data_IF_051226629225
#
_entry.id   IF_051226629225
#
_cell.length_a   1.000
_cell.length_b   1.000
_cell.length_c   1.000
_cell.angle_alpha   90.00
_cell.angle_beta   90.00
_cell.angle_gamma   90.00
#
_symmetry.space_group_name_H-M   'P 1'
#
loop_
_entity.id
_entity.type
_entity.pdbx_description
1 polymer ?
#
# COMPACT_ATOMS: atom_id res chain seq x y z
N UNK A 1 4.98 43.23 11.25
CA UNK A 1 4.60 42.87 13.16
C UNK A 1 3.44 42.11 13.11
N UNK A 2 3.24 41.31 12.57
CA UNK A 2 2.21 40.60 12.67
C UNK A 2 2.31 39.49 13.52
N UNK A 3 0.97 39.51 14.98
CA UNK A 3 1.17 38.65 16.05
C UNK A 3 1.36 36.87 15.70
N UNK A 4 2.35 36.81 15.73
CA UNK A 4 2.51 34.97 15.58
C UNK A 4 2.22 34.08 16.49
N UNK A 5 1.18 34.57 17.67
CA UNK A 5 1.77 33.87 18.79
C UNK A 5 0.23 33.09 19.07
N UNK A 6 -0.64 32.73 18.19
CA UNK A 6 -2.18 32.29 19.04
C UNK A 6 -2.03 30.61 17.93
N UNK A 7 -1.59 30.56 16.49
CA UNK A 7 -2.01 29.31 15.73
C UNK A 7 -1.37 27.87 16.51
N UNK A 8 -0.56 27.82 17.48
CA UNK A 8 -0.45 26.49 18.31
C UNK A 8 -0.68 26.06 18.61
N UNK A 9 -2.29 27.37 19.49
CA UNK A 9 -3.45 26.51 20.23
C UNK A 9 -4.46 25.81 19.71
N UNK A 10 -4.97 26.02 18.19
CA UNK A 10 -6.19 25.88 17.97
C UNK A 10 -5.73 24.62 16.69
N UNK A 11 -6.23 23.66 16.61
CA UNK A 11 -6.54 22.48 15.33
C UNK A 11 -6.38 23.49 14.56
N UNK A 12 -7.13 24.17 13.84
CA UNK A 12 -7.54 25.03 12.61
C UNK A 12 -6.15 25.51 12.03
N UNK A 13 -5.75 26.26 12.86
CA UNK A 13 -4.19 26.72 13.03
C UNK A 13 -2.90 25.71 12.04
N UNK A 14 -3.35 24.36 12.94
CA UNK A 14 -2.28 23.40 12.91
C UNK A 14 -2.56 22.91 10.90
N UNK A 15 -3.90 22.97 10.95
CA UNK A 15 -4.58 22.34 9.08
C UNK A 15 -3.95 23.45 8.52
N UNK A 16 -3.90 24.61 8.84
CA UNK A 16 -4.04 25.78 7.86
C UNK A 16 -2.12 25.45 7.68
N UNK A 17 -1.53 25.29 8.31
CA UNK A 17 0.46 25.41 8.36
C UNK A 17 0.44 23.96 7.43
N UNK A 18 0.20 22.59 7.67
CA UNK A 18 -0.14 22.10 6.95
C UNK A 18 -0.40 22.01 5.63
N UNK A 19 -1.46 22.46 5.24
CA UNK A 19 -1.85 22.80 4.10
C UNK A 19 -0.83 23.75 3.23
N UNK A 20 -0.56 25.01 4.02
CA UNK A 20 0.43 26.16 3.46
C UNK A 20 1.51 25.17 3.17
N UNK A 21 2.34 24.44 3.92
CA UNK A 21 3.48 23.47 3.65
C UNK A 21 3.35 22.41 2.51
N UNK A 22 2.38 22.07 2.79
CA UNK A 22 1.75 21.17 1.62
C UNK A 22 2.17 22.05 0.16
N UNK A 23 1.59 22.90 -0.19
CA UNK A 23 1.55 23.72 -0.92
C UNK A 23 3.54 24.32 -1.50
N UNK A 24 3.93 24.58 -0.56
CA UNK A 24 5.14 25.48 -0.71
C UNK A 24 6.22 24.42 -1.23
N UNK A 25 5.95 23.00 -0.93
CA UNK A 25 6.72 21.66 -0.65
C UNK A 25 6.12 20.85 -2.37
N UNK A 26 5.63 21.45 -2.91
CA UNK A 26 4.76 21.22 -4.16
C UNK A 26 4.49 19.78 -4.54
N UNK A 27 3.32 19.19 -2.95
CA UNK A 27 3.32 17.68 -2.49
C UNK A 27 2.25 17.57 -3.90
N UNK A 28 1.68 18.12 -4.38
CA UNK A 28 0.68 17.79 -5.80
C UNK A 28 1.48 16.91 -6.31
N UNK A 29 2.40 17.70 -6.96
CA UNK A 29 3.24 17.30 -8.22
C UNK A 29 4.86 16.11 -7.68
N UNK A 30 5.25 16.26 -6.79
CA UNK A 30 5.94 14.82 -5.60
C UNK A 30 4.91 13.78 -5.38
N UNK A 31 3.49 13.84 -5.52
CA UNK A 31 2.76 12.56 -5.35
C UNK A 31 2.21 12.33 -6.98
N UNK A 32 2.66 12.91 -7.85
CA UNK A 32 2.30 12.19 -9.60
C UNK A 32 3.77 11.90 -9.47
N UNK A 33 4.96 12.04 -9.60
CA UNK A 33 6.06 11.85 -9.61
C UNK A 33 6.50 10.29 -8.87
N UNK A 34 5.98 10.21 -7.62
CA UNK A 34 5.74 9.15 -6.54
C UNK A 34 4.81 8.02 -7.75
N UNK A 35 3.79 8.46 -7.65
CA UNK A 35 2.38 7.50 -8.78
C UNK A 35 2.85 6.79 -10.03
N UNK A 36 4.00 7.60 -10.80
CA UNK A 36 4.20 6.94 -11.60
C UNK A 36 5.44 5.60 -11.48
N UNK A 37 6.66 6.24 -10.16
CA UNK A 37 7.43 5.70 -9.64
C UNK A 37 6.57 3.77 -9.55
N UNK A 38 5.29 4.70 -8.80
CA UNK A 38 4.51 3.13 -8.87
C UNK A 38 4.08 2.03 -9.62
N UNK A 39 3.69 2.72 -10.46
CA UNK A 39 3.02 2.59 -11.35
C UNK A 39 4.20 1.49 -12.26
N UNK A 40 4.69 1.73 -12.25
CA UNK A 40 6.68 1.18 -12.82
C UNK A 40 6.40 -0.07 -12.43
N UNK A 41 6.62 -0.05 -10.84
CA UNK A 41 6.69 -1.13 -9.53
C UNK A 41 5.47 -2.51 -9.76
N UNK A 42 4.17 -1.65 -10.31
CA UNK A 42 3.66 -2.75 -10.13
C UNK A 42 3.79 -3.61 -11.43
N UNK A 43 3.57 -3.58 -12.23
CA UNK A 43 4.12 -4.11 -13.75
C UNK A 43 4.70 -5.61 -13.32
N UNK A 44 6.39 -5.64 -13.03
CA UNK A 44 7.13 -6.85 -12.56
C UNK A 44 6.48 -7.27 -11.20
N UNK A 45 6.16 -6.40 -10.45
CA UNK A 45 5.04 -7.50 -8.99
C UNK A 45 3.83 -7.78 -9.63
N UNK A 46 3.13 -7.80 -10.56
CA UNK A 46 1.83 -8.71 -10.91
C UNK A 46 2.71 -9.84 -11.60
N UNK A 47 3.92 -9.52 -12.45
CA UNK A 47 4.39 -11.01 -12.86
C UNK A 47 5.16 -11.66 -11.91
N UNK A 48 5.51 -11.11 -11.14
CA UNK A 48 6.17 -12.10 -9.86
C UNK A 48 4.74 -12.57 -9.08
N UNK A 49 4.03 -11.74 -8.84
CA UNK A 49 2.39 -12.28 -8.13
C UNK A 49 1.98 -13.53 -8.72
N UNK A 50 2.37 -13.44 -9.99
CA UNK A 50 1.87 -14.58 -10.99
C UNK A 50 2.59 -15.64 -11.30
N UNK A 51 4.15 -15.43 -10.86
CA UNK A 51 4.53 -16.76 -11.28
C UNK A 51 5.01 -17.31 -10.05
N UNK A 52 4.73 -17.01 -8.74
CA UNK A 52 4.48 -17.40 -7.25
C UNK A 52 2.81 -17.90 -7.30
N UNK A 53 1.90 -17.45 -7.79
CA UNK A 53 0.59 -18.64 -8.36
C UNK A 53 0.62 -19.59 -9.26
N UNK A 54 1.51 -18.83 -9.85
CA UNK A 54 1.82 -20.61 -11.01
C UNK A 54 2.83 -21.41 -10.50
N UNK A 55 3.54 -21.64 -9.78
CA UNK A 55 4.35 -22.18 -8.75
C UNK A 55 3.58 -22.85 -7.49
N UNK A 56 2.58 -22.41 -6.77
CA UNK A 56 1.84 -22.61 -6.35
C UNK A 56 0.79 -23.72 -7.12
N UNK A 57 0.35 -23.23 -7.98
CA UNK A 57 -0.79 -24.13 -8.37
C UNK A 57 -0.39 -25.60 -9.15
N UNK A 58 1.11 -25.18 -9.64
CA UNK A 58 1.70 -26.77 -10.61
C UNK A 58 2.28 -27.48 -8.97
N UNK A 59 2.46 -27.45 -7.79
CA UNK A 59 2.70 -27.91 -6.80
C UNK A 59 1.50 -28.31 -5.98
N UNK A 60 0.26 -28.12 -6.15
CA UNK A 60 -0.57 -28.52 -6.14
C UNK A 60 -1.51 -29.58 -7.35
N UNK A 61 -1.02 -29.29 -8.21
CA UNK A 61 -1.06 -30.58 -9.51
C UNK A 61 -0.03 -31.96 -9.18
N UNK A 62 1.20 -31.32 -8.71
CA UNK A 62 2.05 -32.54 -8.59
C UNK A 62 1.65 -33.58 -7.29
N UNK A 63 1.21 -32.68 -6.32
CA UNK A 63 1.05 -33.35 -4.86
C UNK A 63 0.08 -34.00 -4.95
N UNK A 64 -1.27 -33.45 -5.40
CA UNK A 64 -2.61 -34.32 -5.35
C UNK A 64 -2.88 -35.13 -6.92
N UNK A 65 -1.95 -35.22 -7.60
CA UNK A 65 -2.13 -35.74 -9.36
C UNK A 65 -3.38 -35.12 -9.78
N UNK A 66 -3.55 -34.22 -9.61
CA UNK A 66 -4.77 -33.75 -10.12
C UNK A 66 -4.75 -32.89 -11.47
N UNK A 67 -5.61 -32.39 -12.67
CA UNK A 67 -5.08 -31.77 -13.51
C UNK A 67 -5.78 -30.40 -12.94
N UNK A 68 -5.59 -29.63 -13.79
CA UNK A 68 -5.34 -28.30 -13.59
C UNK A 68 -6.98 -27.89 -14.07
N UNK A 69 -7.35 -28.59 -14.38
CA UNK A 69 -9.45 -28.26 -14.85
C UNK A 69 -10.29 -28.69 -13.27
N UNK A 70 -9.55 -29.80 -13.00
CA UNK A 70 -10.43 -30.38 -11.93
C UNK A 70 -9.89 -29.87 -10.64
N UNK A 71 -8.50 -28.91 -10.62
CA UNK A 71 -8.21 -28.16 -9.19
C UNK A 71 -9.02 -26.95 -9.39
N UNK A 72 -9.51 -26.22 -10.09
CA UNK A 72 -9.96 -25.12 -11.28
C UNK A 72 -11.52 -25.26 -10.81
N UNK A 73 -12.16 -26.47 -11.06
CA UNK A 73 -13.73 -27.05 -10.94
C UNK A 73 -13.93 -26.97 -9.43
N UNK A 74 -12.57 -27.59 -8.21
CA UNK A 74 -12.73 -27.56 -7.03
C UNK A 74 -12.82 -25.86 -6.28
N UNK A 75 -12.61 -24.63 -7.05
CA UNK A 75 -12.15 -23.70 -6.36
C UNK A 75 -13.67 -22.14 -7.10
N UNK A 76 -13.99 -23.10 -8.24
CA UNK A 76 -14.88 -21.94 -9.13
C UNK A 76 -16.05 -23.21 -8.93
N UNK A 77 -17.15 -22.45 -8.20
CA UNK A 77 -18.47 -23.32 -8.37
C UNK A 77 -18.86 -23.47 -9.95
N UNK A 78 -18.74 -23.98 -10.83
CA UNK A 78 -19.44 -24.28 -11.89
C UNK A 78 -20.68 -24.12 -12.11
N UNK A 79 -21.13 -24.58 -11.12
CA UNK A 79 -22.95 -25.37 -11.22
C UNK A 79 -23.92 -23.94 -10.38
N UNK A 80 -22.92 -22.76 -9.79
CA UNK A 80 -23.83 -21.67 -9.37
C UNK A 80 -24.36 -20.53 -10.11
N UNK A 81 -24.94 -20.94 -11.36
CA UNK A 81 -25.33 -19.46 -12.29
C UNK A 81 -24.94 -18.62 -13.16
N UNK A 82 -23.21 -18.59 -12.96
CA UNK A 82 -22.83 -17.42 -13.30
C UNK A 82 -21.69 -17.75 -14.11
N UNK A 83 -20.89 -19.03 -14.31
CA UNK A 83 -19.81 -18.88 -15.38
C UNK A 83 -20.35 -19.40 -16.67
N UNK A 84 -19.96 -18.92 -17.71
CA UNK A 84 -20.48 -19.63 -19.06
C UNK A 84 -18.79 -20.41 -19.61
N UNK A 85 -19.17 -21.51 -19.83
CA UNK A 85 -17.72 -22.29 -20.28
C UNK A 85 -16.75 -21.88 -20.93
N UNK A 86 -17.09 -20.41 -21.74
CA UNK A 86 -16.14 -19.63 -22.36
C UNK A 86 -15.39 -18.87 -21.18
N UNK A 87 -16.03 -18.53 -20.39
CA UNK A 87 -15.41 -17.49 -19.16
C UNK A 87 -14.45 -18.58 -18.79
N UNK A 88 -14.68 -20.01 -18.34
CA UNK A 88 -14.01 -21.40 -17.44
C UNK A 88 -12.78 -21.34 -18.09
N UNK A 89 -12.80 -21.89 -19.81
CA UNK A 89 -11.84 -22.03 -20.25
C UNK A 89 -10.67 -20.72 -20.58
N UNK A 90 -11.06 -19.43 -20.73
CA UNK A 90 -10.00 -18.24 -20.39
C UNK A 90 -9.58 -18.16 -19.38
N UNK A 91 -10.16 -18.77 -18.18
CA UNK A 91 -9.38 -18.61 -16.82
C UNK A 91 -8.16 -20.26 -16.80
N UNK A 92 -8.98 -21.15 -17.39
CA UNK A 92 -7.60 -22.11 -17.39
C UNK A 92 -6.97 -21.67 -18.14
N UNK A 93 -6.77 -21.46 -19.89
CA UNK A 93 -5.95 -21.45 -20.44
C UNK A 93 -5.13 -19.88 -19.89
N UNK A 94 -5.58 -19.57 -19.43
CA UNK A 94 -4.63 -18.24 -18.96
C UNK A 94 -3.96 -18.23 -17.75
N UNK A 95 -4.42 -19.46 -16.48
CA UNK A 95 -3.64 -19.96 -15.82
C UNK A 95 -2.30 -20.88 -15.93
N UNK A 96 -3.23 -22.32 -16.88
CA UNK A 96 -2.35 -22.79 -17.67
C UNK A 96 -1.03 -22.25 -18.30
N UNK A 97 -1.08 -21.15 -18.87
CA UNK A 97 -0.02 -20.43 -19.78
C UNK A 97 0.76 -19.69 -18.78
N UNK A 98 0.42 -19.05 -17.55
CA UNK A 98 1.15 -18.64 -16.13
C UNK A 98 1.86 -20.02 -15.52
N UNK A 99 1.44 -20.88 -15.64
CA UNK A 99 2.14 -22.33 -15.14
C UNK A 99 3.05 -22.44 -16.26
N UNK A 100 2.88 -22.52 -17.26
CA UNK A 100 3.95 -22.55 -18.30
C UNK A 100 4.99 -21.84 -18.40
N UNK A 101 5.09 -20.66 -17.96
CA UNK A 101 5.83 -19.65 -18.92
C UNK A 101 6.26 -18.95 -17.05
N UNK A 102 6.29 -20.20 -15.63
CA UNK A 102 6.20 -19.23 -14.42
C UNK A 102 7.65 -18.71 -14.05
N UNK A 103 8.75 -20.17 -14.91
CA UNK A 103 9.94 -19.36 -14.79
C UNK A 103 10.72 -18.62 -15.33
N UNK A 104 10.15 -18.08 -16.90
CA UNK A 104 10.58 -16.80 -17.56
C UNK A 104 9.85 -15.67 -16.42
N UNK A 105 8.37 -15.70 -16.24
CA UNK A 105 8.49 -14.79 -15.14
C UNK A 105 9.28 -14.01 -13.80
N UNK A 106 9.98 -15.48 -13.08
CA UNK A 106 10.40 -15.26 -12.37
C UNK A 106 11.97 -14.64 -12.25
N UNK A 107 12.36 -15.23 -13.57
CA UNK A 107 13.76 -14.94 -14.01
C UNK A 107 13.99 -13.23 -14.75
N UNK A 108 13.18 -12.29 -15.78
CA UNK A 108 12.40 -11.26 -15.92
C UNK A 108 11.93 -10.37 -14.85
N UNK A 109 10.98 -11.29 -13.85
CA UNK A 109 10.38 -10.09 -12.94
C UNK A 109 10.82 -9.81 -11.61
N UNK A 110 12.14 -10.93 -11.21
CA UNK A 110 12.64 -10.16 -10.01
C UNK A 110 13.85 -9.00 -10.14
N UNK A 111 14.71 -9.07 -11.37
CA UNK A 111 15.62 -7.96 -11.47
C UNK A 111 14.84 -7.09 -11.92
N UNK A 112 13.48 -6.79 -12.77
CA UNK A 112 12.76 -5.69 -12.90
C UNK A 112 11.86 -5.21 -11.34
N UNK A 113 11.70 -6.33 -11.17
CA UNK A 113 11.23 -5.83 -9.36
C UNK A 113 12.04 -5.13 -8.60
N UNK A 114 13.41 -5.73 -8.45
CA UNK A 114 14.10 -4.87 -7.02
C UNK A 114 14.80 -3.63 -8.01
N UNK A 115 14.87 -3.32 -9.63
CA UNK A 115 15.31 -2.36 -10.15
C UNK A 115 13.97 -0.92 -10.00
N UNK A 116 12.66 -1.35 -10.35
CA UNK A 116 11.94 -0.58 -9.86
C UNK A 116 11.76 -0.13 -8.69
N UNK A 117 11.28 -1.05 -7.88
CA UNK A 117 11.35 -1.09 -5.99
C UNK A 117 12.62 0.26 -5.69
N UNK A 118 13.62 -0.42 -5.95
CA UNK A 118 14.85 0.25 -5.53
C UNK A 118 14.23 1.85 -5.94
N UNK A 119 13.86 1.85 -7.06
CA UNK A 119 13.60 3.15 -7.40
C UNK A 119 12.74 4.32 -6.89
N UNK A 120 11.86 3.63 -6.56
CA UNK A 120 10.17 3.57 -5.74
C UNK A 120 10.47 3.87 -4.18
N UNK A 121 11.74 3.36 -3.55
CA UNK A 121 11.71 3.85 -2.46
C UNK A 121 13.10 5.16 -2.21
N UNK A 122 13.80 5.40 -3.40
CA UNK A 122 14.94 6.41 -3.44
C UNK A 122 14.14 7.53 -4.19
N UNK A 123 12.61 7.10 -5.15
CA UNK A 123 11.98 8.38 -4.92
C UNK A 123 11.10 9.07 -3.79
N UNK A 124 10.61 8.05 -2.58
CA UNK A 124 9.72 8.04 -1.64
C UNK A 124 10.69 8.94 -0.46
N UNK A 125 12.33 8.63 -0.35
CA UNK A 125 13.33 9.48 -0.14
C UNK A 125 13.53 10.55 -0.07
N UNK A 126 13.50 11.04 -1.62
CA UNK A 126 13.56 12.30 -2.33
C UNK A 126 12.37 13.30 -1.79
N UNK A 127 11.31 12.99 -1.78
CA UNK A 127 10.08 13.06 -1.54
C UNK A 127 9.95 13.74 0.00
N UNK A 128 10.32 12.78 0.88
CA UNK A 128 10.22 12.84 2.57
C UNK A 128 11.38 14.05 2.91
N UNK A 129 12.93 13.38 1.95
CA UNK A 129 14.06 14.43 2.23
C UNK A 129 13.34 15.87 2.14
N UNK A 130 12.76 15.61 1.09
CA UNK A 130 11.59 17.53 0.90
C UNK A 130 11.08 17.82 1.86
N UNK A 131 10.06 16.77 2.44
CA UNK A 131 8.94 17.21 3.41
C UNK A 131 9.56 17.92 4.85
N UNK A 132 10.97 17.09 4.96
CA UNK A 132 11.18 17.33 6.27
C UNK A 132 12.29 18.47 5.98
N UNK A 133 12.51 19.13 5.11
CA UNK A 133 13.57 20.10 5.23
C UNK A 133 14.84 19.91 5.25
N UNK A 134 15.29 18.33 4.61
CA UNK A 134 16.68 17.81 4.75
C UNK A 134 17.83 17.71 3.66
N UNK A 135 19.13 18.74 4.04
CA UNK A 135 19.89 18.84 2.88
C UNK A 135 20.58 17.85 2.90
N UNK A 136 20.67 16.60 4.34
CA UNK A 136 21.48 15.67 4.88
C UNK A 136 21.53 14.72 3.13
N UNK A 137 22.36 14.28 3.09
CA UNK A 137 22.50 13.01 2.05
C UNK A 137 22.65 11.51 2.11
N UNK A 138 22.61 10.50 2.71
CA UNK A 138 23.20 9.52 2.71
C UNK A 138 24.09 9.14 1.14
N UNK A 139 25.41 8.66 1.62
CA UNK A 139 26.07 8.12 0.55
C UNK A 139 25.28 7.01 -0.18
N UNK A 140 25.73 6.65 -1.66
CA UNK A 140 25.26 6.28 -2.16
C UNK A 140 24.46 4.55 -1.79
N UNK A 141 26.07 4.02 -1.57
CA UNK A 141 25.78 2.49 -1.40
C UNK A 141 24.66 2.32 0.19
N UNK A 142 24.52 2.94 0.94
CA UNK A 142 24.21 2.90 1.96
C UNK A 142 22.62 3.15 1.83
N UNK A 143 22.44 4.40 1.32
CA UNK A 143 20.64 4.40 0.49
C UNK A 143 20.60 3.07 -0.16
N UNK A 144 21.16 2.89 -1.45
CA UNK A 144 20.82 1.60 -1.73
C UNK A 144 20.06 0.13 -1.35
N UNK A 145 21.58 0.24 0.17
CA UNK A 145 21.03 -1.00 0.63
C UNK A 145 19.70 -1.11 1.19
N UNK A 146 19.70 0.79 1.93
CA UNK A 146 18.02 0.92 2.84
C UNK A 146 17.00 0.43 2.11
N UNK A 147 17.32 1.22 0.84
CA UNK A 147 15.97 0.40 -0.05
C UNK A 147 15.84 -0.65 -0.44
N UNK A 148 16.59 -1.51 -0.56
CA UNK A 148 16.49 -3.16 -0.48
C UNK A 148 16.07 -3.18 0.34
N UNK A 149 16.33 -3.09 1.51
CA UNK A 149 16.01 -3.74 3.00
C UNK A 149 14.76 -2.90 3.42
N UNK A 150 13.88 -2.17 2.84
CA UNK A 150 12.50 -1.94 2.56
C UNK A 150 11.86 -2.79 1.96
N UNK A 151 12.46 -2.73 0.55
CA UNK A 151 11.74 -3.54 -0.45
C UNK A 151 11.49 -5.20 0.31
N UNK A 152 12.22 -5.88 0.32
CA UNK A 152 12.25 -6.79 1.64
C UNK A 152 11.67 -6.71 2.59
N UNK A 153 11.49 -5.71 3.77
CA UNK A 153 10.67 -5.90 4.89
C UNK A 153 9.34 -5.18 4.33
N UNK A 154 9.12 -4.32 3.42
CA UNK A 154 7.53 -4.68 2.61
C UNK A 154 7.14 -5.58 2.35
N UNK A 155 7.78 -6.72 1.46
CA UNK A 155 7.56 -7.39 1.32
C UNK A 155 7.30 -9.16 2.48
N UNK A 156 8.11 -8.65 3.41
CA UNK A 156 7.82 -9.81 4.60
C UNK A 156 6.47 -9.65 5.16
N UNK A 157 5.87 -8.09 5.30
CA UNK A 157 4.73 -7.31 5.86
C UNK A 157 3.65 -7.68 5.18
N UNK A 158 3.80 -8.17 3.78
CA UNK A 158 2.59 -8.37 3.15
C UNK A 158 2.52 -9.79 3.04
N UNK A 159 3.62 -10.49 2.92
CA UNK A 159 3.28 -12.39 3.24
C UNK A 159 2.55 -12.25 4.20
N UNK A 160 3.07 -12.08 5.44
CA UNK A 160 2.64 -12.14 6.67
C UNK A 160 1.13 -11.83 6.95
N UNK A 161 0.79 -10.70 6.09
CA UNK A 161 -0.30 -10.19 6.33
C UNK A 161 -1.47 -11.33 5.59
N UNK A 162 -0.55 -11.52 4.17
CA UNK A 162 -1.53 -12.89 3.31
C UNK A 162 -1.66 -14.40 4.19
N UNK A 163 -0.51 -14.39 4.91
CA UNK A 163 -0.50 -16.07 5.77
C UNK A 163 -1.71 -15.37 6.87
N UNK A 164 -1.72 -14.75 7.47
CA UNK A 164 -2.80 -14.37 8.70
C UNK A 164 -4.04 -14.57 8.02
N UNK A 165 -4.60 -14.01 6.97
CA UNK A 165 -5.68 -13.92 6.16
C UNK A 165 -6.01 -15.16 5.43
N UNK A 166 -5.06 -15.76 5.28
CA UNK A 166 -5.28 -17.33 4.67
C UNK A 166 -5.30 -18.15 5.36
N UNK A 167 -4.50 -17.99 6.91
CA UNK A 167 -5.05 -18.67 8.36
C UNK A 167 -6.68 -18.04 8.56
N UNK A 168 -6.78 -17.09 8.39
CA UNK A 168 -8.13 -16.96 8.82
C UNK A 168 -9.33 -17.78 8.26
N UNK A 169 -9.18 -18.03 7.16
CA UNK A 169 -10.04 -18.34 5.68
C UNK A 169 -10.20 -19.58 6.39
N UNK A 170 -9.16 -20.69 6.83
CA UNK A 170 -9.30 -21.93 7.04
C UNK A 170 -9.57 -22.05 8.76
N UNK A 171 -9.41 -21.37 9.46
CA UNK A 171 -9.65 -21.34 10.94
C UNK A 171 -11.48 -20.85 11.18
N UNK A 172 -11.65 -20.06 10.84
CA UNK A 172 -13.30 -19.27 10.52
C UNK A 172 -13.95 -20.47 10.48
N UNK A 173 -13.90 -21.34 8.88
CA UNK A 173 -14.33 -22.20 8.82
C UNK A 173 -14.92 -23.25 9.72
N UNK A 174 -14.06 -23.62 10.84
CA UNK A 174 -13.82 -24.54 11.87
C UNK A 174 -14.35 -23.64 13.41
N UNK A 175 -14.70 -23.05 13.36
CA UNK A 175 -15.10 -22.13 14.70
C UNK A 175 -16.55 -21.50 15.05
N UNK A 176 -16.82 -22.05 13.92
CA UNK A 176 -18.19 -21.29 13.53
C UNK A 176 -19.46 -21.55 14.86
N UNK A 177 -19.82 -21.22 15.98
CA UNK A 177 -20.55 -21.38 16.99
C UNK A 177 -21.17 -20.28 17.64
N UNK A 178 -21.55 -18.98 16.86
CA UNK A 178 -22.10 -17.88 17.73
C UNK A 178 -21.75 -16.21 17.25
N UNK A 179 -22.94 -15.76 16.41
CA UNK A 179 -23.14 -14.63 16.23
C UNK A 179 -21.86 -13.40 16.67
N UNK A 180 -22.15 -13.37 18.11
CA UNK A 180 -21.34 -12.43 18.54
C UNK A 180 -19.80 -12.68 18.94
N UNK A 181 -19.31 -13.94 18.90
CA UNK A 181 -17.76 -14.32 18.53
C UNK A 181 -17.33 -14.31 17.07
N UNK A 182 -18.09 -13.98 15.80
CA UNK A 182 -17.92 -13.69 14.46
C UNK A 182 -17.68 -12.33 14.40
N UNK A 183 -18.61 -11.37 15.00
CA UNK A 183 -18.06 -10.15 14.88
C UNK A 183 -17.12 -9.37 15.39
N UNK A 184 -16.44 -9.98 16.72
CA UNK A 184 -15.45 -9.87 17.83
C UNK A 184 -14.20 -10.19 17.04
N UNK A 185 -14.31 -11.41 16.62
CA UNK A 185 -13.22 -12.26 15.62
C UNK A 185 -13.12 -11.48 14.38
N UNK A 186 -13.54 -10.98 13.84
CA UNK A 186 -13.51 -9.81 12.54
C UNK A 186 -13.10 -8.54 13.12
N UNK A 187 -13.27 -7.70 13.97
CA UNK A 187 -13.24 -6.77 14.42
C UNK A 187 -11.51 -7.03 15.00
N UNK A 188 -11.10 -7.85 15.53
CA UNK A 188 -9.80 -8.11 15.80
C UNK A 188 -8.84 -8.07 15.01
N UNK A 189 -9.56 -9.25 13.71
CA UNK A 189 -8.61 -9.11 12.31
C UNK A 189 -8.35 -7.76 11.47
N UNK A 190 -9.36 -6.66 11.65
CA UNK A 190 -9.73 -5.89 11.14
C UNK A 190 -8.34 -4.42 11.81
N UNK A 191 -8.50 -5.16 13.13
CA UNK A 191 -7.48 -4.55 14.16
C UNK A 191 -6.36 -4.71 13.54
N UNK A 192 -6.16 -6.03 13.56
CA UNK A 192 -4.46 -6.67 12.85
C UNK A 192 -3.79 -5.75 11.73
N UNK A 193 -4.94 -6.02 10.58
CA UNK A 193 -4.49 -5.60 9.13
C UNK A 193 -4.40 -3.98 8.97
N UNK A 194 -5.21 -3.11 10.04
CA UNK A 194 -4.89 -1.79 10.43
C UNK A 194 -3.49 -1.42 11.56
N UNK A 195 -3.27 -2.19 12.07
CA UNK A 195 -1.98 -1.96 12.59
C UNK A 195 -0.87 -2.33 12.07
N UNK A 196 -0.94 -3.22 11.28
CA UNK A 196 0.32 -3.89 10.74
C UNK A 196 0.13 -2.79 8.78
N UNK A 197 -0.73 -2.07 8.57
CA UNK A 197 -0.68 -0.97 7.72
C UNK A 197 0.31 0.30 8.20
N UNK A 198 -0.04 0.67 9.69
CA UNK A 198 0.13 1.50 10.48
C UNK A 198 2.10 0.98 10.89
N UNK A 199 2.22 0.37 10.82
CA UNK A 199 3.18 -0.56 11.32
C UNK A 199 4.19 -0.09 10.11
N UNK A 200 3.80 -0.35 8.46
CA UNK A 200 4.24 -0.35 7.79
C UNK A 200 4.79 1.34 7.46
N UNK A 201 4.02 1.97 7.38
CA UNK A 201 3.93 3.22 7.25
C UNK A 201 5.34 3.84 8.45
N UNK A 202 5.06 3.77 9.74
CA UNK A 202 5.90 3.66 10.54
C UNK A 202 7.38 3.57 10.18
N UNK A 203 7.46 2.48 10.01
CA UNK A 203 8.73 1.87 9.15
C UNK A 203 9.42 3.17 8.35
N UNK A 204 8.53 3.39 7.45
CA UNK A 204 9.02 3.92 6.32
C UNK A 204 9.36 5.53 6.94
N UNK A 205 8.34 6.46 7.46
CA UNK A 205 8.48 7.27 7.86
C UNK A 205 9.93 7.48 8.98
N UNK A 206 10.41 6.56 10.10
CA UNK A 206 11.40 6.01 10.75
C UNK A 206 12.62 6.09 9.92
N UNK A 207 12.29 5.36 8.83
CA UNK A 207 13.94 4.96 8.52
C UNK A 207 13.95 5.22 7.39
N UNK A 208 13.47 5.99 6.12
CA UNK A 208 13.41 6.17 4.87
C UNK A 208 14.16 7.35 4.89
N UNK A 209 13.19 8.74 5.51
CA UNK A 209 14.30 9.85 5.50
C UNK A 209 15.68 10.12 6.18
N UNK A 210 16.37 10.91 5.55
CA UNK A 210 18.14 10.91 5.62
C UNK A 210 18.05 11.52 7.28
N UNK A 211 17.30 12.31 7.82
CA UNK A 211 17.70 12.87 9.14
C UNK A 211 17.09 11.99 10.01
N UNK A 212 17.33 11.93 11.07
CA UNK A 212 16.45 11.31 12.34
C UNK A 212 15.35 11.49 12.63
N UNK A 213 14.34 11.58 12.62
CA UNK A 213 12.91 11.69 12.93
C UNK A 213 12.93 11.16 14.27
N UNK A 214 12.36 11.83 15.12
CA UNK A 214 11.91 11.16 16.68
C UNK A 214 10.42 10.32 16.28
N UNK A 215 10.51 9.25 17.17
CA UNK A 215 9.71 8.45 17.66
C UNK A 215 8.50 8.49 17.27
N UNK A 216 7.63 9.37 17.76
CA UNK A 216 6.48 9.97 18.23
C UNK A 216 6.11 11.24 16.91
N UNK A 217 6.99 11.51 16.16
CA UNK A 217 7.03 12.04 14.96
C UNK A 217 6.18 11.60 13.65
N UNK A 218 7.80 10.50 13.77
CA UNK A 218 7.21 9.10 12.93
C UNK A 218 5.36 8.38 13.12
N UNK A 219 5.58 7.84 14.31
CA UNK A 219 3.70 7.58 14.88
C UNK A 219 2.88 8.18 14.51
N UNK A 220 2.75 9.44 14.84
CA UNK A 220 1.88 10.60 14.21
C UNK A 220 1.71 10.61 12.54
N UNK A 221 2.54 10.71 11.82
CA UNK A 221 2.37 10.16 10.28
C UNK A 221 1.87 8.91 10.07
N UNK A 222 2.35 8.06 10.28
CA UNK A 222 2.10 6.97 10.34
C UNK A 222 0.09 6.16 10.83
N UNK A 223 0.17 7.13 12.06
CA UNK A 223 -1.48 6.95 12.45
C UNK A 223 -1.89 7.86 11.12
N UNK A 224 -1.84 8.78 11.00
CA UNK A 224 -2.32 10.03 10.05
C UNK A 224 -2.84 9.42 8.71
N UNK A 225 -1.45 8.70 8.24
CA UNK A 225 -1.92 7.95 7.05
C UNK A 225 -2.57 6.47 6.90
N UNK A 226 -2.79 5.77 8.29
CA UNK A 226 -3.04 4.71 8.11
C UNK A 226 -4.52 5.34 8.18
N UNK A 227 -5.16 5.97 9.05
CA UNK A 227 -6.91 6.71 8.89
C UNK A 227 -6.38 6.97 7.76
N UNK A 228 -6.38 7.88 7.19
CA UNK A 228 -6.35 8.26 6.09
C UNK A 228 -6.93 7.58 5.02
N UNK A 229 -5.83 6.33 5.06
CA UNK A 229 -6.01 5.43 4.08
C UNK A 229 -7.16 4.12 4.25
N UNK A 230 -7.80 4.05 5.03
CA UNK A 230 -8.78 3.24 5.83
C UNK A 230 -10.20 4.39 4.77
N UNK A 231 -10.27 5.95 5.61
CA UNK A 231 -10.94 6.93 4.86
C UNK A 231 -11.14 6.83 3.18
N UNK A 232 -10.05 6.71 2.40
CA UNK A 232 -8.96 6.74 1.25
C UNK A 232 -10.30 5.72 0.63
N UNK A 233 -9.83 4.11 1.38
CA UNK A 233 -10.70 2.97 0.55
C UNK A 233 -11.98 2.68 0.89
N UNK A 234 -12.36 3.53 1.89
CA UNK A 234 -14.43 3.47 1.56
C UNK A 234 -14.85 4.06 1.00
N UNK A 235 -14.66 5.64 0.75
CA UNK A 235 -14.69 6.30 -0.62
C UNK A 235 -14.54 5.70 -1.80
N UNK A 236 -13.51 5.39 -1.82
CA UNK A 236 -13.13 4.83 -3.83
C UNK A 236 -14.45 3.59 -3.59
N UNK A 237 -14.26 2.39 -2.57
CA UNK A 237 -15.66 1.34 -2.61
C UNK A 237 -16.66 2.11 -3.04
N UNK A 238 -16.98 2.92 -2.35
CA UNK A 238 -18.73 3.80 -1.96
C UNK A 238 -18.25 4.62 -3.88
N UNK A 239 -17.54 4.93 -4.22
CA UNK A 239 -17.23 5.82 -5.65
C UNK A 239 -17.93 4.55 -6.67
N UNK A 240 -17.04 3.78 -6.66
CA UNK A 240 -17.10 2.52 -7.30
C UNK A 240 -18.47 1.81 -7.36
N UNK A 241 -18.78 2.11 -6.30
CA UNK A 241 -20.29 0.91 -6.28
C UNK A 241 -21.53 2.47 -6.37
N UNK A 242 -21.52 3.15 -6.57
CA UNK A 242 -22.42 4.34 -6.92
C UNK A 242 -21.90 4.85 -8.18
N UNK A 243 -21.21 5.00 -8.82
CA UNK A 243 -20.71 5.56 -10.14
C UNK A 243 -20.37 4.68 -11.03
N UNK A 244 -20.16 3.05 -10.87
CA UNK A 244 -19.94 2.39 -11.92
C UNK A 244 -20.71 1.41 -12.10
N UNK A 245 -21.35 2.13 -13.10
CA UNK A 245 -22.35 0.62 -12.91
C UNK A 245 -21.69 -0.74 -14.33
N UNK A 246 -22.14 -1.30 -14.74
CA UNK A 246 -21.93 -2.74 -15.19
C UNK A 246 -21.60 -2.46 -16.65
N UNK A 247 -22.90 -1.82 -16.89
CA UNK A 247 -23.29 -1.70 -18.53
C UNK A 247 -22.23 -0.57 -19.26
N UNK A 248 -21.53 0.51 -18.11
CA UNK A 248 -20.59 1.30 -18.90
C UNK A 248 -19.43 0.51 -18.63
N UNK A 249 -19.14 -0.58 -18.09
CA UNK A 249 -17.50 -1.23 -17.88
C UNK A 249 -17.41 -2.25 -18.85
N UNK A 250 -18.65 -2.51 -19.91
CA UNK A 250 -18.94 -3.13 -20.72
C UNK A 250 -18.50 -2.92 -22.18
N UNK A 251 -18.58 -1.35 -22.39
CA UNK A 251 -18.27 -0.59 -23.50
C UNK A 251 -17.21 -0.50 -23.64
N UNK A 252 -16.76 0.69 -22.36
CA UNK A 252 -15.75 1.36 -22.07
C UNK A 252 -14.84 1.00 -20.95
N UNK A 253 -14.98 -0.16 -20.40
CA UNK A 253 -14.88 -0.60 -18.82
C UNK A 253 -13.37 -0.10 -18.56
N UNK A 254 -12.22 -0.57 -19.66
CA UNK A 254 -10.86 -0.80 -19.07
C UNK A 254 -10.11 0.43 -18.97
N UNK A 255 -10.79 1.82 -19.87
CA UNK A 255 -10.15 2.62 -19.62
C UNK A 255 -10.96 3.14 -18.53
N UNK A 256 -12.26 3.74 -18.29
CA UNK A 256 -12.52 3.63 -16.39
C UNK A 256 -11.86 3.08 -15.46
N UNK A 257 -11.50 1.95 -15.19
CA UNK A 257 -10.88 1.14 -14.84
C UNK A 257 -9.43 1.88 -14.66
N UNK A 258 -8.83 1.76 -15.74
CA UNK A 258 -7.13 2.46 -15.30
C UNK A 258 -7.33 3.97 -15.05
N UNK A 259 -8.40 4.71 -15.15
CA UNK A 259 -8.20 6.08 -14.88
C UNK A 259 -8.70 6.25 -13.28
N UNK A 260 -9.69 5.21 -12.64
CA UNK A 260 -9.89 5.13 -11.60
C UNK A 260 -8.58 4.34 -10.55
N UNK A 261 -7.61 3.68 -11.33
CA UNK A 261 -6.63 2.89 -10.17
C UNK A 261 -5.69 3.72 -10.67
N UNK A 262 -5.29 4.78 -11.15
CA UNK A 262 -4.62 5.55 -11.63
C UNK A 262 -4.83 6.89 -10.72
N UNK A 263 -6.03 7.10 -10.56
CA UNK A 263 -6.22 7.96 -9.24
C UNK A 263 -6.39 7.54 -7.84
N UNK A 264 -6.26 6.35 -8.11
CA UNK A 264 -6.11 5.76 -6.64
C UNK A 264 -4.78 5.67 -6.27
N UNK A 265 -4.07 5.34 -7.00
CA UNK A 265 -2.60 5.64 -6.91
C UNK A 265 -1.70 7.22 -6.40
N UNK A 266 -2.19 8.15 -7.77
CA UNK A 266 -2.01 9.24 -6.84
C UNK A 266 -2.44 10.13 -5.67
N UNK A 267 -3.89 9.32 -5.26
CA UNK A 267 -4.40 10.02 -3.57
C UNK A 267 -4.08 8.98 -2.75
N UNK A 268 -3.41 8.08 -3.09
CA UNK A 268 -2.55 7.52 -1.67
C UNK A 268 -0.76 7.59 -1.83
N UNK A 269 -0.48 8.27 -2.67
CA UNK A 269 0.70 9.01 -2.52
C UNK A 269 0.99 10.39 -2.47
N UNK A 270 -0.51 11.18 -2.36
CA UNK A 270 -0.66 12.13 -1.83
C UNK A 270 -1.10 12.71 -0.57
N UNK A 271 -1.70 11.26 -0.11
CA UNK A 271 -2.04 11.02 1.25
C UNK A 271 -0.77 10.88 2.18
N UNK A 272 0.11 9.59 1.53
CA UNK A 272 1.08 9.76 2.41
C UNK A 272 2.62 10.63 2.52
N UNK A 273 2.17 11.97 1.49
CA UNK A 273 3.08 12.83 1.46
C UNK A 273 2.60 13.69 2.61
N UNK A 274 1.04 14.54 2.76
CA UNK A 274 0.23 15.01 3.56
C UNK A 274 0.63 13.99 4.82
N UNK A 275 1.05 13.14 5.03
CA UNK A 275 1.24 12.49 6.47
C UNK A 275 2.55 12.76 7.20
N UNK A 276 3.67 13.03 6.18
CA UNK A 276 4.73 13.70 6.47
C UNK A 276 4.96 14.93 6.71
N UNK A 277 4.13 15.83 5.77
CA UNK A 277 3.67 17.24 6.73
C UNK A 277 3.19 17.44 7.88
N UNK A 278 2.22 16.56 8.14
CA UNK A 278 1.55 16.52 9.18
C UNK A 278 3.16 16.71 10.71
N UNK A 279 3.37 15.18 10.32
CA UNK A 279 4.42 15.14 11.47
C UNK A 279 5.99 16.27 11.34
N UNK A 280 6.08 16.73 10.32
CA UNK A 280 6.75 18.18 10.46
C UNK A 280 5.88 19.00 11.14
N UNK A 281 4.92 19.36 10.86
CA UNK A 281 4.48 20.52 11.86
C UNK A 281 4.24 20.02 12.96
N UNK A 282 4.36 18.86 13.66
CA UNK A 282 3.97 18.55 14.88
C UNK A 282 5.26 18.60 15.19
N UNK A 283 6.73 18.03 14.86
CA UNK A 283 7.77 18.05 15.28
C UNK A 283 8.34 19.58 15.43
N UNK A 284 7.73 20.26 14.86
CA UNK A 284 8.28 21.95 14.55
C UNK A 284 7.48 22.65 16.38
N UNK A 285 6.10 21.97 16.33
CA UNK A 285 5.63 22.39 17.85
C UNK A 285 6.10 21.96 18.88
N UNK A 286 6.35 20.67 18.70
CA UNK A 286 7.17 19.84 20.06
C UNK A 286 8.71 20.90 19.95
N UNK A 287 9.81 21.29 19.05
CA UNK A 287 11.18 21.93 19.34
C UNK A 287 10.53 23.07 20.16
N UNK A 288 9.53 23.97 19.77
CA UNK A 288 9.02 24.93 19.91
C UNK A 288 9.18 24.80 21.33
N UNK A 289 8.37 24.17 22.19
CA UNK A 289 7.82 24.05 23.00
C UNK A 289 8.87 23.36 24.51
N UNK A 290 9.53 22.73 23.68
CA UNK A 290 11.17 22.36 24.27
C UNK A 290 11.74 23.43 24.48
N UNK A 291 12.10 24.56 23.88
CA UNK A 291 12.90 25.98 23.45
C UNK A 291 12.33 26.88 25.18
N UNK A 292 10.92 26.51 24.85
CA UNK A 292 10.43 27.68 25.85
C UNK A 292 10.26 26.93 27.53
N UNK A 293 10.57 25.92 27.32
CA UNK A 293 11.21 25.32 29.07
C UNK A 293 12.42 25.44 29.40
N UNK A 294 13.35 25.66 28.26
CA UNK A 294 14.61 25.81 28.88
C UNK A 294 15.05 27.25 29.22
N UNK A 295 14.60 27.97 28.61
CA UNK A 295 14.76 29.98 28.28
C UNK A 295 13.78 30.50 29.54
N UNK A 296 12.74 29.72 30.13
CA UNK A 296 11.90 30.14 31.50
C UNK A 296 11.89 29.44 32.98
#
# INVERSE_FOLDING_TARGET
MRSEGGWHRSATGVVRRTLEAAYEDNIPFLASALSFDLLLTIIPFIALLLAVVGALVQHQITVQQMSLHELLARFLPVTAGGWTDRAFAQVEGALGSVVRHRGRLTVVGIPLFLWFSTRLFGGLRAALNEVFDTDEQRPWPVAKLLDLAMVLGAGALLVTSALITAWEARSGARLSSGVARDWAWRLGLELVAFALGVLLFFVIFKLLPSRRIHWGTALVAAVFCGLGFEVAKRLYALYVTRFVTVDRVASDGNVLALLLFLLWVYYTAYLFLLGGEVAETYDLIRMRRSQRVRLG
#
